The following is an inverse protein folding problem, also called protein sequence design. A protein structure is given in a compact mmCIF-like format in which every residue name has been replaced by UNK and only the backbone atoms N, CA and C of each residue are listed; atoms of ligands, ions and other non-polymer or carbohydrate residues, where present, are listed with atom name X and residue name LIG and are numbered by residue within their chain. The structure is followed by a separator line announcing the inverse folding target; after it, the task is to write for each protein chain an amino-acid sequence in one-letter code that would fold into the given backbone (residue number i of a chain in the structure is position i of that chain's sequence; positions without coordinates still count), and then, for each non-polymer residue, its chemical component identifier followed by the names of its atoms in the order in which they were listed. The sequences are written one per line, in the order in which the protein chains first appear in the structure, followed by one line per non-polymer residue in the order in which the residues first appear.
data_IF_674678180893
#
_entry.id   IF_674678180893
#
_cell.length_a   1.000
_cell.length_b   1.000
_cell.length_c   1.000
_cell.angle_alpha   90.00
_cell.angle_beta   90.00
_cell.angle_gamma   90.00
#
_symmetry.space_group_name_H-M   'P 1'
#
loop_
_entity.id
_entity.type
_entity.pdbx_description
1 polymer ?
#
# COMPACT_ATOMS: atom_id res chain seq x y z
N UNK A 1 -2.10 -47.02 -7.15
CA UNK A 1 -2.53 -46.62 -5.43
C UNK A 1 -1.40 -45.32 -4.79
N UNK A 2 -1.61 -44.66 -4.93
CA UNK A 2 -1.79 -43.52 -3.62
C UNK A 2 -0.71 -43.16 -3.03
N UNK A 3 -0.40 -42.15 -2.36
CA UNK A 3 -0.47 -40.77 -2.48
C UNK A 3 0.59 -39.58 -2.84
N UNK A 4 0.97 -38.45 -3.23
CA UNK A 4 -0.03 -37.59 -2.85
C UNK A 4 0.45 -36.67 -1.06
N UNK A 5 1.29 -36.23 -0.93
CA UNK A 5 0.97 -35.17 -0.28
C UNK A 5 2.15 -34.12 0.57
N UNK A 6 2.31 -33.24 -0.17
CA UNK A 6 3.18 -32.05 0.31
C UNK A 6 3.28 -30.68 -0.04
N UNK A 7 2.16 -30.03 -0.55
CA UNK A 7 1.92 -28.58 -0.77
C UNK A 7 2.79 -27.73 0.02
N UNK A 8 4.10 -26.88 -0.73
CA UNK A 8 3.76 -25.87 -0.10
C UNK A 8 4.00 -24.75 -1.32
N UNK A 9 3.08 -24.18 -1.45
CA UNK A 9 2.93 -23.05 -2.49
C UNK A 9 4.16 -21.64 -1.73
N UNK A 10 5.45 -21.64 -2.91
CA UNK A 10 6.16 -20.79 -2.08
C UNK A 10 7.09 -20.37 -3.24
N UNK A 11 6.43 -19.23 -4.35
CA UNK A 11 8.29 -18.86 -5.24
C UNK A 11 8.50 -20.25 -6.07
N UNK A 12 7.76 -19.76 -7.25
CA UNK A 12 8.32 -20.25 -8.46
C UNK A 12 9.18 -19.74 -9.02
N UNK A 13 10.72 -20.35 -8.52
CA UNK A 13 11.94 -19.83 -9.53
C UNK A 13 12.10 -20.83 -10.06
N UNK A 14 11.08 -20.57 -11.37
CA UNK A 14 11.83 -21.21 -12.95
C UNK A 14 13.28 -20.70 -13.35
N UNK A 15 13.71 -21.36 -13.03
CA UNK A 15 15.09 -21.15 -13.39
C UNK A 15 15.55 -22.15 -14.61
N UNK A 16 15.62 -21.37 -15.90
CA UNK A 16 15.22 -22.36 -17.42
C UNK A 16 17.32 -22.34 -17.26
N UNK A 17 17.59 -23.67 -17.76
CA UNK A 17 18.83 -24.56 -17.73
C UNK A 17 20.02 -24.08 -17.85
N UNK A 18 21.44 -24.17 -17.71
CA UNK A 18 22.28 -24.07 -17.62
C UNK A 18 22.95 -23.53 -19.21
N UNK A 19 23.60 -22.26 -19.16
CA UNK A 19 23.77 -22.52 -20.77
C UNK A 19 23.40 -21.10 -21.38
N UNK A 20 22.92 -20.21 -20.75
CA UNK A 20 23.45 -18.79 -21.67
C UNK A 20 23.25 -17.63 -20.48
N UNK A 21 24.15 -16.33 -20.34
CA UNK A 21 24.24 -15.36 -19.62
C UNK A 21 23.37 -14.41 -19.15
N UNK A 22 22.28 -15.48 -18.77
CA UNK A 22 20.94 -14.31 -18.72
C UNK A 22 21.35 -13.69 -17.50
N UNK A 23 21.11 -12.57 -17.57
CA UNK A 23 20.98 -11.41 -15.95
C UNK A 23 19.81 -12.11 -15.27
N UNK A 24 19.87 -12.02 -14.04
CA UNK A 24 18.74 -12.41 -13.42
C UNK A 24 17.67 -11.63 -13.33
N UNK A 25 16.66 -11.46 -13.97
CA UNK A 25 16.00 -10.25 -13.33
C UNK A 25 14.69 -10.77 -12.55
N UNK A 26 15.43 -10.15 -11.44
CA UNK A 26 14.74 -10.20 -10.37
C UNK A 26 13.52 -9.28 -10.89
N UNK A 27 12.10 -10.05 -10.72
CA UNK A 27 10.63 -9.65 -11.10
C UNK A 27 10.24 -8.95 -9.69
N UNK A 28 10.97 -7.90 -9.26
CA UNK A 28 10.29 -7.68 -8.11
C UNK A 28 8.65 -7.44 -7.76
N UNK A 29 8.23 -8.27 -7.27
CA UNK A 29 6.84 -8.39 -7.15
C UNK A 29 6.25 -7.09 -6.84
N UNK A 30 5.15 -6.99 -7.50
CA UNK A 30 4.40 -5.59 -7.25
C UNK A 30 4.21 -5.51 -6.04
N UNK A 31 4.65 -4.43 -4.91
CA UNK A 31 4.10 -3.97 -3.36
C UNK A 31 2.93 -3.32 -3.64
N UNK A 32 2.31 -3.21 -2.36
CA UNK A 32 1.10 -2.63 -1.81
C UNK A 32 1.76 -1.16 -1.05
N UNK A 33 0.87 0.40 -1.48
CA UNK A 33 1.44 1.52 -0.69
C UNK A 33 0.40 1.57 -0.10
N UNK A 34 0.73 1.79 1.52
CA UNK A 34 -0.31 3.00 2.98
C UNK A 34 0.30 3.93 2.83
N UNK A 35 -1.30 4.90 2.62
CA UNK A 35 -0.71 6.33 2.95
C UNK A 35 -2.01 6.42 4.46
N UNK A 36 -1.36 7.33 5.27
CA UNK A 36 -2.24 7.88 6.09
C UNK A 36 -1.54 9.36 6.61
N UNK A 37 -3.07 10.47 6.65
CA UNK A 37 -2.80 11.85 7.07
C UNK A 37 -2.68 11.89 8.75
N UNK A 38 -1.46 12.64 9.32
CA UNK A 38 -1.39 12.91 10.60
C UNK A 38 -1.47 13.95 10.99
N UNK A 39 -1.52 14.87 12.36
CA UNK A 39 -1.81 16.16 12.58
C UNK A 39 -2.90 16.91 12.12
N UNK A 40 -2.24 18.16 12.27
CA UNK A 40 -3.43 19.23 11.86
C UNK A 40 -4.14 18.80 10.29
N UNK A 41 -5.09 19.30 10.40
CA UNK A 41 -5.52 19.19 8.93
C UNK A 41 -4.81 20.68 8.35
N UNK A 42 -4.56 20.29 6.62
CA UNK A 42 -4.11 22.16 6.43
C UNK A 42 -5.34 22.12 4.99
N UNK A 43 -4.67 23.23 4.37
CA UNK A 43 -5.49 23.73 3.39
C UNK A 43 -4.87 22.49 1.76
N UNK A 44 -3.27 21.98 2.06
CA UNK A 44 -2.98 21.46 0.84
C UNK A 44 -2.48 20.00 1.11
N UNK A 45 -3.11 19.09 2.40
CA UNK A 45 -2.43 18.05 2.43
C UNK A 45 -3.33 17.02 1.49
N UNK A 46 -4.90 17.41 1.37
CA UNK A 46 -5.24 16.65 -0.10
C UNK A 46 -4.56 16.64 -0.96
N UNK A 47 -3.94 18.22 -1.77
CA UNK A 47 -3.29 17.71 -2.60
C UNK A 47 -2.08 16.95 -2.64
N UNK A 48 -1.39 16.71 -1.95
CA UNK A 48 0.08 15.79 -1.42
C UNK A 48 -0.82 14.30 -1.73
N UNK A 49 -2.12 13.82 -0.94
CA UNK A 49 -2.94 13.23 -1.41
C UNK A 49 -3.34 12.48 -2.69
N UNK A 50 -3.48 13.21 -3.38
CA UNK A 50 -4.03 13.25 -4.98
C UNK A 50 -2.34 13.27 -5.73
N UNK A 51 -1.29 13.87 -5.79
CA UNK A 51 -0.15 13.87 -5.80
C UNK A 51 0.42 12.15 -5.59
N UNK A 52 0.02 11.37 -4.56
CA UNK A 52 0.73 10.32 -4.42
C UNK A 52 0.22 9.21 -5.18
N UNK A 53 -1.54 9.31 -4.97
CA UNK A 53 -2.16 8.49 -6.44
C UNK A 53 -2.01 8.29 -7.58
N UNK A 54 -1.80 10.29 -8.23
CA UNK A 54 -1.28 9.79 -9.43
C UNK A 54 0.28 9.31 -9.33
N UNK A 55 1.03 9.51 -8.97
CA UNK A 55 2.60 9.21 -9.14
C UNK A 55 2.25 7.46 -9.13
N UNK A 56 1.62 6.91 -8.28
CA UNK A 56 1.58 5.22 -7.82
C UNK A 56 0.68 4.70 -9.14
N UNK A 57 -0.36 5.42 -9.88
CA UNK A 57 -0.76 5.31 -10.77
C UNK A 57 0.11 5.08 -12.34
N UNK A 58 0.99 6.27 -12.08
CA UNK A 58 2.27 6.00 -13.34
C UNK A 58 3.04 5.05 -12.97
N UNK A 59 3.53 4.43 -11.80
CA UNK A 59 4.60 3.38 -11.73
C UNK A 59 3.94 1.65 -10.92
N UNK A 60 2.80 1.09 -11.92
CA UNK A 60 1.74 0.46 -11.81
C UNK A 60 2.35 -0.56 -12.01
N UNK A 61 3.91 -0.59 -12.65
CA UNK A 61 4.85 -1.66 -12.49
C UNK A 61 5.26 -2.54 -10.91
N UNK A 62 5.15 -1.46 -10.04
CA UNK A 62 6.12 -1.12 -8.94
C UNK A 62 5.19 -1.49 -7.61
N UNK A 63 3.75 -0.30 -7.88
CA UNK A 63 2.65 -0.36 -6.93
C UNK A 63 1.49 -1.03 -7.66
N UNK A 64 0.85 -1.95 -6.65
CA UNK A 64 -0.27 -2.89 -7.01
C UNK A 64 -1.83 -1.84 -6.47
N UNK A 65 -1.84 -1.30 -5.19
CA UNK A 65 -2.90 -0.68 -4.73
C UNK A 65 -2.22 0.00 -3.53
N UNK A 66 -2.97 1.47 -3.74
CA UNK A 66 -2.76 2.22 -2.77
C UNK A 66 -3.74 1.71 -1.72
N UNK A 67 -3.66 1.98 -0.32
CA UNK A 67 -4.39 1.54 0.79
C UNK A 67 -4.69 2.91 1.55
N UNK A 68 -5.26 3.86 1.94
CA UNK A 68 -5.73 4.65 3.23
C UNK A 68 -5.98 4.41 4.03
N UNK A 69 -5.25 4.92 4.86
CA UNK A 69 -5.88 4.09 6.59
C UNK A 69 -6.77 5.72 7.23
N UNK A 70 -7.98 5.44 7.93
CA UNK A 70 -9.18 6.25 8.10
C UNK A 70 -8.52 6.32 9.30
N UNK A 71 -8.73 7.98 9.54
CA UNK A 71 -8.34 8.55 10.97
C UNK A 71 -7.03 8.47 11.29
N UNK A 72 -6.27 8.27 10.28
CA UNK A 72 -4.57 8.20 10.91
C UNK A 72 -4.12 7.15 11.36
N UNK A 73 -3.19 6.92 12.57
CA UNK A 73 -2.52 5.51 13.13
C UNK A 73 -3.76 4.76 13.87
N UNK A 74 -5.15 5.06 14.30
CA UNK A 74 -5.86 4.31 14.87
C UNK A 74 -6.58 3.93 13.10
N UNK A 75 -6.84 4.09 12.23
CA UNK A 75 -7.53 3.82 11.58
C UNK A 75 -6.53 1.99 11.20
N UNK A 76 -5.16 2.49 11.11
CA UNK A 76 -3.84 1.44 10.73
C UNK A 76 -4.59 0.20 11.59
N UNK A 77 -4.09 0.56 13.08
CA UNK A 77 -4.12 -0.09 13.93
C UNK A 77 -5.15 -1.27 14.26
N UNK A 78 -6.83 -1.01 13.55
CA UNK A 78 -7.75 -1.54 13.43
C UNK A 78 -8.48 -1.94 12.09
N UNK A 79 -7.24 -1.79 10.99
CA UNK A 79 -7.37 -2.14 9.63
C UNK A 79 -8.84 -1.59 9.22
N UNK A 80 -9.08 -0.08 9.79
CA UNK A 80 -9.67 0.15 8.55
C UNK A 80 -9.36 1.45 7.90
N UNK A 81 -9.38 0.67 6.42
CA UNK A 81 -8.56 0.74 5.44
C UNK A 81 -9.17 0.82 4.02
N UNK A 82 -9.05 1.79 3.24
CA UNK A 82 -9.82 2.48 2.18
C UNK A 82 -9.02 1.87 1.14
N UNK A 83 -9.30 1.36 0.31
CA UNK A 83 -8.68 0.84 -1.58
C UNK A 83 -8.81 2.33 -2.35
N UNK A 84 -7.75 3.33 -2.54
CA UNK A 84 -7.67 4.30 -3.31
C UNK A 84 -7.44 4.24 -4.84
N UNK A 85 -6.86 3.15 -4.99
CA UNK A 85 -6.44 2.81 -6.38
C UNK A 85 -7.62 3.49 -7.43
N UNK A 86 -8.73 2.87 -7.05
CA UNK A 86 -10.00 2.89 -7.94
C UNK A 86 -10.33 3.65 -8.02
N UNK A 87 -10.34 4.95 -7.63
CA UNK A 87 -10.83 6.35 -7.62
C UNK A 87 -11.35 6.70 -8.58
N UNK A 88 -11.87 7.51 -9.27
CA UNK A 88 -12.16 8.28 -10.55
C UNK A 88 -11.07 9.81 -10.56
N UNK A 89 -10.52 9.75 -12.09
CA UNK A 89 -9.89 11.01 -11.83
C UNK A 89 -10.40 12.38 -11.54
N UNK A 90 -11.71 12.88 -11.58
CA UNK A 90 -12.62 13.66 -10.99
C UNK A 90 -12.69 13.78 -9.69
N UNK A 91 -12.67 12.46 -8.95
CA UNK A 91 -12.64 12.68 -7.84
C UNK A 91 -11.29 13.13 -7.17
N UNK A 92 -10.22 12.71 -7.83
CA UNK A 92 -8.73 13.33 -7.41
C UNK A 92 -8.50 14.76 -7.69
N UNK A 93 -9.17 15.03 -8.93
CA UNK A 93 -8.77 16.42 -9.05
C UNK A 93 -9.70 17.36 -7.97
N UNK A 94 -10.97 16.92 -7.60
CA UNK A 94 -11.99 17.16 -6.35
C UNK A 94 -11.24 17.07 -5.21
N UNK A 95 -10.17 16.10 -4.89
CA UNK A 95 -9.39 16.04 -3.58
C UNK A 95 -8.47 16.79 -3.63
N UNK A 96 -7.70 17.03 -4.83
CA UNK A 96 -6.38 18.08 -4.87
C UNK A 96 -6.73 19.18 -4.25
N UNK A 97 -8.33 20.17 -4.51
CA UNK A 97 -8.90 21.43 -4.57
C UNK A 97 -9.56 21.37 -3.12
N UNK A 98 -9.87 20.28 -2.49
CA UNK A 98 -10.69 20.56 -1.22
C UNK A 98 -9.92 20.65 0.08
N UNK A 99 -9.68 21.58 0.82
CA UNK A 99 -9.14 21.97 2.44
C UNK A 99 -9.17 20.35 2.90
N UNK A 100 -8.29 20.93 4.05
CA UNK A 100 -8.47 19.67 5.11
C UNK A 100 -7.86 17.92 5.07
N UNK A 101 -8.01 17.27 5.75
CA UNK A 101 -7.71 15.51 5.97
C UNK A 101 -8.78 14.66 5.54
N UNK A 102 -8.80 14.14 3.75
CA UNK A 102 -9.56 13.01 2.99
C UNK A 102 -9.92 12.19 3.70
N UNK A 103 -8.25 11.91 4.54
CA UNK A 103 -8.90 10.40 5.13
C UNK A 103 -8.88 10.37 6.72
N UNK A 104 -9.55 11.70 7.18
CA UNK A 104 -9.27 12.06 8.20
C UNK A 104 -7.75 12.31 8.90
N UNK A 105 -7.58 12.53 9.85
CA UNK A 105 -6.44 12.93 10.60
C UNK A 105 -6.29 12.47 12.38
N UNK A 106 -4.97 11.83 12.84
CA UNK A 106 -5.05 11.46 14.10
C UNK A 106 -3.91 12.44 14.70
N UNK A 107 -3.46 12.36 15.77
CA UNK A 107 -2.88 13.11 16.77
C UNK A 107 -1.68 12.48 17.21
N UNK A 108 -2.30 11.09 17.34
CA UNK A 108 -1.88 9.15 18.20
C UNK A 108 -0.55 9.50 17.15
N UNK A 109 0.49 9.30 18.46
CA UNK A 109 2.08 8.70 17.79
C UNK A 109 2.01 7.07 18.16
N UNK A 110 3.04 6.60 17.34
CA UNK A 110 2.84 4.82 17.84
C UNK A 110 3.57 5.13 19.19
N UNK A 111 3.75 4.12 19.74
CA UNK A 111 3.97 3.48 21.12
C UNK A 111 4.58 1.83 20.85
N UNK A 112 5.53 1.81 21.96
CA UNK A 112 6.19 0.21 21.40
C UNK A 112 4.87 -0.42 21.70
N UNK A 113 4.29 -0.62 22.38
CA UNK A 113 2.95 -1.51 22.66
C UNK A 113 2.30 -1.86 21.35
N UNK A 114 2.11 -1.24 19.74
CA UNK A 114 1.68 -0.91 19.11
C UNK A 114 2.32 -1.71 17.77
N UNK A 115 3.49 -1.73 18.07
CA UNK A 115 4.33 -1.93 16.80
C UNK A 115 4.04 -3.24 16.08
N UNK A 116 4.24 -3.82 17.25
CA UNK A 116 3.99 -5.72 16.99
C UNK A 116 2.46 -5.65 15.78
N UNK A 117 1.50 -5.40 16.42
CA UNK A 117 0.41 -4.93 15.69
C UNK A 117 0.42 -4.14 13.99
N UNK A 118 0.96 -3.77 13.85
CA UNK A 118 1.49 -2.82 12.81
C UNK A 118 2.06 -3.53 12.23
N UNK A 119 2.72 -4.11 12.47
CA UNK A 119 3.85 -5.46 11.55
C UNK A 119 2.84 -6.15 10.85
N UNK A 120 2.07 -6.90 12.18
CA UNK A 120 1.00 -7.36 11.50
C UNK A 120 -0.19 -7.34 10.12
N UNK A 121 -0.44 -5.77 10.58
CA UNK A 121 -1.31 -5.78 9.01
C UNK A 121 -0.69 -5.03 8.15
N UNK A 122 0.80 -4.78 8.13
CA UNK A 122 1.51 -4.83 7.07
C UNK A 122 2.14 -6.45 6.53
N UNK A 123 1.90 -7.43 7.18
CA UNK A 123 2.22 -8.59 6.37
C UNK A 123 0.67 -9.14 5.73
N UNK A 124 -0.44 -8.67 6.09
CA UNK A 124 -1.63 -9.26 5.28
C UNK A 124 -1.61 -8.48 4.06
#
# INVERSE_FOLDING_TARGET
MLGCSLHRSGSQHRCAGPNHGGACIVSHAKANALVLQSGGPTAVINQTLAGILTSARRHSKHIKTVFGAFHGLHGLLYENLLDLGSLPEQVLQGLAHTPGAALGSARMKPKSEDLDRLFDVFRE
#
